data_IF_886771957376
#
_entry.id   IF_886771957376
#
_cell.length_a   1.000
_cell.length_b   1.000
_cell.length_c   1.000
_cell.angle_alpha   90.00
_cell.angle_beta   90.00
_cell.angle_gamma   90.00
#
_symmetry.space_group_name_H-M   'P 1'
#
loop_
_entity.id
_entity.type
_entity.pdbx_description
1 polymer ?
#
# COMPACT_ATOMS: atom_id res chain seq x y z
N UNK A 1 -18.44 -18.15 0.63
CA UNK A 1 -17.86 -17.40 -0.01
C UNK A 1 -16.81 -16.09 1.02
N UNK A 2 -16.67 -16.71 2.11
CA UNK A 2 -15.89 -15.83 3.33
C UNK A 2 -14.66 -16.12 2.84
N UNK A 3 -14.05 -17.37 2.38
CA UNK A 3 -12.60 -17.55 1.86
C UNK A 3 -11.66 -16.64 1.15
N UNK A 4 -12.69 -16.04 -0.24
CA UNK A 4 -11.94 -15.15 -1.17
C UNK A 4 -12.12 -14.18 -1.10
N UNK A 5 -12.67 -13.89 -0.19
CA UNK A 5 -13.15 -12.66 0.92
C UNK A 5 -11.35 -11.90 1.90
N UNK A 6 -11.06 -12.94 2.78
CA UNK A 6 -10.21 -12.99 3.73
C UNK A 6 -9.06 -12.77 2.69
N UNK A 7 -8.79 -13.42 1.38
CA UNK A 7 -7.79 -13.50 0.41
C UNK A 7 -7.62 -12.35 -0.01
N UNK A 8 -8.58 -11.44 -0.28
CA UNK A 8 -8.15 -10.17 -0.96
C UNK A 8 -7.88 -9.21 -0.23
N UNK A 9 -8.35 -9.28 1.44
CA UNK A 9 -8.29 -9.05 2.32
C UNK A 9 -6.50 -8.93 2.49
N UNK A 10 -5.86 -9.76 2.48
CA UNK A 10 -4.30 -10.62 3.12
C UNK A 10 -3.89 -10.00 2.03
N UNK A 11 -4.20 -9.80 0.69
CA UNK A 11 -3.39 -9.08 -0.69
C UNK A 11 -3.20 -7.77 -0.34
N UNK A 12 -4.44 -6.95 0.06
CA UNK A 12 -4.55 -6.08 0.31
C UNK A 12 -3.61 -5.08 1.03
N UNK A 13 -3.52 -5.61 2.16
CA UNK A 13 -2.75 -5.72 3.55
C UNK A 13 -1.01 -5.77 3.11
N UNK A 14 -0.68 -7.03 2.59
CA UNK A 14 0.42 -7.11 2.20
C UNK A 14 0.94 -5.97 1.39
N UNK A 15 0.17 -5.68 -0.01
CA UNK A 15 0.62 -4.69 -0.49
C UNK A 15 1.10 -3.01 0.17
N UNK A 16 0.18 -3.03 1.13
CA UNK A 16 0.02 -1.66 1.87
C UNK A 16 1.60 -1.68 2.78
N UNK A 17 2.04 -3.02 3.11
CA UNK A 17 3.02 -2.96 4.26
C UNK A 17 4.83 -3.28 3.29
N UNK A 18 4.10 -3.52 1.73
CA UNK A 18 5.61 -3.48 0.98
C UNK A 18 5.34 -2.25 0.62
N UNK A 19 3.98 -1.28 0.29
CA UNK A 19 4.34 -0.11 -0.25
C UNK A 19 5.05 1.14 0.61
N UNK A 20 4.56 0.82 2.03
CA UNK A 20 5.30 1.79 3.04
C UNK A 20 6.42 1.13 3.43
N UNK A 21 6.90 0.16 3.34
CA UNK A 21 8.63 -0.36 3.21
C UNK A 21 9.26 0.61 2.50
N UNK A 22 8.50 0.71 1.02
CA UNK A 22 9.43 0.66 -0.15
C UNK A 22 9.64 2.75 0.36
N UNK A 23 8.47 2.93 0.29
CA UNK A 23 8.93 4.91 1.07
C UNK A 23 9.59 4.82 2.04
N UNK A 24 9.48 4.35 3.34
CA UNK A 24 10.78 4.23 3.99
C UNK A 24 12.36 3.96 3.60
N UNK A 25 13.07 3.54 2.58
CA UNK A 25 13.61 3.49 1.69
C UNK A 25 14.18 4.14 1.08
N UNK A 26 12.97 4.44 0.49
CA UNK A 26 13.52 5.99 -0.52
C UNK A 26 13.38 6.93 0.21
N UNK A 27 12.93 7.37 1.43
CA UNK A 27 13.37 8.63 2.31
C UNK A 27 14.50 8.31 2.58
N UNK A 28 15.20 7.40 3.37
CA UNK A 28 16.50 7.24 3.19
C UNK A 28 17.39 7.08 2.17
N UNK A 29 16.95 6.84 1.14
CA UNK A 29 17.73 7.00 0.11
C UNK A 29 17.89 8.90 -0.18
N UNK A 30 17.11 9.53 0.00
CA UNK A 30 16.76 11.31 -0.19
C UNK A 30 17.46 11.20 0.53
N UNK A 31 18.32 11.27 2.16
CA UNK A 31 18.69 11.41 3.30
C UNK A 31 20.07 11.26 2.82
N UNK A 32 20.37 10.35 2.41
CA UNK A 32 21.84 9.68 1.60
C UNK A 32 22.24 9.04 3.38
N UNK A 33 21.38 8.38 3.53
CA UNK A 33 21.55 7.28 5.02
C UNK A 33 22.02 6.05 4.43
N UNK A 34 21.96 6.17 3.04
CA UNK A 34 22.11 4.06 2.47
C UNK A 34 23.66 3.64 2.87
N UNK A 35 24.26 3.39 3.67
CA UNK A 35 25.43 3.16 4.18
C UNK A 35 24.79 1.54 3.31
N UNK A 36 26.39 1.38 2.11
CA UNK A 36 26.37 0.20 1.54
C UNK A 36 25.48 -0.22 -0.19
N UNK A 37 25.85 0.39 -0.85
CA UNK A 37 25.87 -0.40 -2.01
C UNK A 37 24.55 0.46 -2.98
N UNK A 38 24.07 1.73 -1.99
CA UNK A 38 23.18 2.22 -3.23
C UNK A 38 24.22 3.08 -4.52
N UNK A 39 24.49 2.23 -5.74
CA UNK A 39 24.95 3.15 -6.77
C UNK A 39 24.36 4.66 -6.31
N UNK A 40 25.50 5.63 -6.66
CA UNK A 40 25.60 7.11 -6.71
C UNK A 40 24.42 7.89 -7.50
N UNK A 41 23.02 7.45 -6.51
CA UNK A 41 21.82 8.08 -7.31
C UNK A 41 21.68 8.93 -6.82
N UNK A 42 21.70 9.95 -8.19
CA UNK A 42 21.34 11.86 -7.85
C UNK A 42 20.58 11.82 -7.21
N UNK A 43 20.46 13.36 -6.53
CA UNK A 43 19.60 13.56 -5.45
C UNK A 43 18.08 13.83 -6.43
N UNK A 44 18.15 14.04 -7.41
CA UNK A 44 17.07 13.91 -8.56
C UNK A 44 16.60 12.56 -8.56
N UNK A 45 17.02 11.51 -8.80
CA UNK A 45 16.67 10.32 -8.86
C UNK A 45 16.49 9.58 -7.94
N UNK A 46 16.61 9.97 -6.93
CA UNK A 46 16.15 9.85 -5.61
C UNK A 46 14.57 10.49 -5.31
N UNK A 47 14.39 11.45 -5.54
CA UNK A 47 13.39 12.46 -5.24
C UNK A 47 12.19 11.67 -5.94
N UNK A 48 12.57 11.07 -7.37
CA UNK A 48 11.62 10.93 -8.14
C UNK A 48 11.50 9.76 -7.99
N UNK A 49 11.97 8.44 -7.50
CA UNK A 49 11.59 7.41 -6.34
C UNK A 49 11.03 7.66 -5.64
N UNK A 50 11.20 8.20 -4.74
CA UNK A 50 10.21 8.94 -3.42
C UNK A 50 8.97 9.43 -3.97
N UNK A 51 8.99 9.91 -5.26
CA UNK A 51 7.48 10.46 -5.47
C UNK A 51 6.38 9.28 -5.95
N UNK A 52 7.02 8.25 -6.80
CA UNK A 52 6.69 6.77 -7.62
C UNK A 52 6.16 5.94 -6.49
N UNK A 53 6.80 6.01 -5.09
CA UNK A 53 6.55 5.29 -3.86
C UNK A 53 5.65 5.57 -2.93
N UNK A 54 5.34 7.17 -3.35
CA UNK A 54 4.02 7.91 -2.54
C UNK A 54 2.50 7.47 -3.45
N UNK A 55 3.01 7.66 -4.79
CA UNK A 55 1.67 6.97 -5.54
C UNK A 55 1.69 6.08 -5.78
N UNK A 56 2.46 4.82 -5.29
CA UNK A 56 2.41 3.61 -5.27
C UNK A 56 1.35 3.39 -3.42
N UNK A 57 2.06 3.80 -2.62
CA UNK A 57 1.46 3.93 -1.49
C UNK A 57 -0.32 4.42 -1.51
N UNK A 58 -0.71 5.21 -1.91
CA UNK A 58 -2.01 6.32 -2.31
C UNK A 58 -2.94 4.68 -3.03
N UNK A 59 -2.10 4.14 -4.29
CA UNK A 59 -3.15 3.42 -4.70
C UNK A 59 -3.42 1.90 -4.18
N UNK A 60 -2.26 1.81 -2.91
CA UNK A 60 -2.79 0.58 -1.75
C UNK A 60 -3.71 1.32 -1.38
N UNK A 61 -3.85 2.15 -0.48
CA UNK A 61 -4.67 2.46 0.00
C UNK A 61 -6.00 2.52 -0.36
N UNK A 62 -6.27 3.06 -1.50
CA UNK A 62 -7.26 2.95 -2.01
C UNK A 62 -7.85 1.80 -2.32
N UNK A 63 -7.24 0.67 -2.81
CA UNK A 63 -7.52 -0.74 -2.70
C UNK A 63 -7.83 -1.30 -1.35
N UNK A 64 -7.34 -1.46 -0.62
CA UNK A 64 -7.46 -1.15 0.58
C UNK A 64 -9.04 -0.98 1.01
N UNK A 65 -9.10 0.50 0.96
CA UNK A 65 -10.45 0.93 1.67
C UNK A 65 -11.48 0.35 0.76
N UNK A 66 -11.48 0.24 -0.46
CA UNK A 66 -12.05 -0.44 -1.41
C UNK A 66 -12.50 -2.00 -1.02
N UNK A 67 -11.85 -2.92 -0.56
CA UNK A 67 -11.58 -4.21 -0.23
C UNK A 67 -12.40 -4.38 0.89
N UNK A 68 -12.50 -2.95 2.46
CA UNK A 68 -12.97 -3.15 3.23
C UNK A 68 -14.63 -3.13 2.99
N UNK A 69 -14.93 -1.55 2.42
CA UNK A 69 -16.35 -1.07 2.10
C UNK A 69 -17.29 -2.33 1.69
N UNK A 70 -16.36 -3.15 0.28
CA UNK A 70 -17.26 -4.28 -0.01
C UNK A 70 -17.61 -5.75 0.91
N UNK A 71 -16.86 -5.62 1.82
CA UNK A 71 -17.18 -6.32 2.87
C UNK A 71 -18.30 -5.79 3.84
N UNK A 72 -17.72 -4.43 4.25
CA UNK A 72 -18.81 -3.98 5.05
C UNK A 72 -20.65 -4.21 4.12
N UNK A 73 -20.22 -4.19 3.14
CA UNK A 73 -21.95 -3.89 2.46
C UNK A 73 -22.40 -5.88 1.78
N UNK A 74 -21.35 -6.41 2.39
CA UNK A 74 -21.41 -7.76 2.41
C UNK A 74 -22.07 -8.83 3.56
N UNK A 75 -21.47 -7.52 4.43
CA UNK A 75 -22.26 -8.16 6.38
C UNK A 75 -23.65 -7.34 6.85
N UNK A 76 -23.90 -6.50 5.56
CA UNK A 76 -25.60 -6.09 6.13
C UNK A 76 -26.93 -7.17 6.10
N UNK A 77 -27.08 -8.31 6.53
CA UNK A 77 -28.11 -9.24 6.92
C UNK A 77 -29.33 -8.17 6.59
N UNK A 78 -29.91 -9.11 5.73
CA UNK A 78 -31.02 -8.38 4.94
C UNK A 78 -31.95 -7.50 6.41
N UNK A 79 -32.44 -6.35 5.70
CA UNK A 79 -33.21 -5.37 6.21
C UNK A 79 -34.47 -5.94 5.79
N UNK A 80 -34.82 -6.84 7.22
CA UNK A 80 -36.46 -8.00 6.44
C UNK A 80 -37.54 -6.79 7.53
N UNK A 81 -37.94 -6.08 7.18
CA UNK A 81 -39.49 -5.03 6.65
C UNK A 81 -40.01 -6.12 6.77
N UNK A 82 -40.87 -6.32 7.53
CA UNK A 82 -42.34 -7.25 7.22
C UNK A 82 -43.55 -6.72 7.02
#
# INVERSE_FOLDING_TARGET
>A
MAIITRSQEAEAARRFVEASRNVDLAFRAVRGEQVAKASVMTRGAAQSRLERALDELARAEALFDSAIRVQGRSHQPGHMDI
#
